data_IF_962440975033
#
_entry.id   IF_962440975033
#
_cell.length_a   1.000
_cell.length_b   1.000
_cell.length_c   1.000
_cell.angle_alpha   90.00
_cell.angle_beta   90.00
_cell.angle_gamma   90.00
#
_symmetry.space_group_name_H-M   'P 1'
#
loop_
_entity.id
_entity.type
_entity.pdbx_description
1 polymer ?
#
# COMPACT_ATOMS: atom_id res chain seq x y z
N UNK A 1 32.40 5.70 -5.23
CA UNK A 1 30.97 5.03 -5.65
C UNK A 1 30.28 5.95 -5.76
N UNK A 2 29.51 6.87 -6.38
CA UNK A 2 28.13 7.27 -6.47
C UNK A 2 26.90 6.95 -6.16
N UNK A 3 27.02 7.48 -4.49
CA UNK A 3 25.60 7.67 -4.40
C UNK A 3 24.71 8.59 -4.69
N UNK A 4 23.83 8.19 -5.67
CA UNK A 4 22.80 8.85 -6.10
C UNK A 4 21.58 9.15 -5.11
N UNK A 5 21.85 9.57 -4.20
CA UNK A 5 20.95 10.19 -2.80
C UNK A 5 20.39 11.03 -3.57
N UNK A 6 18.99 10.75 -4.16
CA UNK A 6 18.05 11.85 -4.79
C UNK A 6 17.44 12.18 -3.14
N UNK A 7 17.71 13.47 -2.48
CA UNK A 7 17.14 14.06 -1.44
C UNK A 7 16.34 14.09 -2.26
N UNK A 8 14.60 13.76 -1.87
CA UNK A 8 13.92 14.58 -2.12
C UNK A 8 13.97 15.80 -1.23
N UNK A 9 13.75 16.90 -1.51
CA UNK A 9 13.85 18.15 -1.51
C UNK A 9 12.62 18.47 0.61
N UNK A 10 11.90 17.62 0.18
CA UNK A 10 10.57 17.39 1.34
C UNK A 10 10.06 16.20 1.12
N UNK A 11 10.56 15.24 1.88
CA UNK A 11 10.26 13.47 1.74
C UNK A 11 9.00 13.77 2.71
N UNK A 12 8.88 14.48 3.45
CA UNK A 12 7.53 14.76 4.70
C UNK A 12 6.47 15.34 4.09
N UNK A 13 6.79 16.48 3.17
CA UNK A 13 5.50 16.94 2.25
C UNK A 13 5.04 16.09 1.14
N UNK A 14 5.75 15.34 0.51
CA UNK A 14 5.58 14.32 -0.38
C UNK A 14 4.94 13.18 0.30
N UNK A 15 5.13 12.27 1.45
CA UNK A 15 4.32 11.24 2.58
C UNK A 15 3.51 11.83 2.69
N UNK A 16 2.82 13.18 3.19
CA UNK A 16 1.52 13.85 3.68
C UNK A 16 0.49 14.05 2.21
N UNK A 17 1.34 14.30 1.38
CA UNK A 17 0.40 14.30 0.18
C UNK A 17 0.08 13.00 -0.60
N UNK A 18 1.00 11.91 -0.72
CA UNK A 18 0.35 10.09 -1.07
C UNK A 18 -0.44 10.04 0.35
N UNK A 19 -0.45 10.40 1.38
CA UNK A 19 -1.36 9.53 2.40
C UNK A 19 -2.72 10.40 2.21
N UNK A 20 -3.15 11.96 2.29
CA UNK A 20 -3.70 12.48 2.09
C UNK A 20 -4.35 11.52 0.42
N UNK A 21 -4.34 11.66 -0.40
CA UNK A 21 -4.92 11.52 -1.93
C UNK A 21 -4.94 9.59 -1.66
N UNK A 22 -4.40 9.10 -1.09
CA UNK A 22 -4.45 7.70 -0.51
C UNK A 22 -6.43 7.45 0.37
N UNK A 23 -6.28 8.64 0.87
CA UNK A 23 -7.93 8.89 1.47
C UNK A 23 -8.37 9.15 0.88
N UNK A 24 -8.57 10.11 0.31
CA UNK A 24 -9.43 11.18 -0.66
C UNK A 24 -9.53 9.89 -1.54
N UNK A 25 -9.06 8.93 -2.05
CA UNK A 25 -9.93 8.35 -2.95
C UNK A 25 -10.11 6.60 -2.28
N UNK A 26 -10.33 6.20 -1.11
CA UNK A 26 -10.83 5.25 -0.35
C UNK A 26 -10.20 4.31 -0.29
N UNK A 27 -8.90 4.59 -0.85
CA UNK A 27 -7.82 3.13 -0.36
C UNK A 27 -7.70 2.36 0.94
N UNK A 28 -8.18 3.10 1.93
CA UNK A 28 -7.99 2.40 3.39
C UNK A 28 -9.26 2.02 3.28
N UNK A 29 -10.38 2.46 2.40
CA UNK A 29 -11.28 1.24 2.58
C UNK A 29 -11.17 -0.28 1.50
N UNK A 30 -10.64 0.43 0.53
CA UNK A 30 -10.17 -0.82 -0.51
C UNK A 30 -8.99 -2.09 -0.02
N UNK A 31 -8.48 -1.70 0.31
CA UNK A 31 -7.25 -2.59 1.39
C UNK A 31 -8.08 -3.13 2.45
N UNK A 32 -8.93 -2.20 3.38
CA UNK A 32 -9.57 -3.61 4.27
C UNK A 32 -10.29 -4.60 4.09
N UNK A 33 -11.24 -3.90 2.96
CA UNK A 33 -11.56 -4.49 2.07
C UNK A 33 -11.22 -6.12 1.48
N UNK A 34 -9.63 -6.27 1.20
CA UNK A 34 -8.22 -6.90 0.49
C UNK A 34 -8.11 -7.42 1.74
N UNK A 35 -7.81 -7.36 2.96
CA UNK A 35 -7.62 -8.09 4.14
C UNK A 35 -8.99 -8.76 4.49
N UNK A 36 -10.25 -8.47 4.28
CA UNK A 36 -11.13 -9.39 4.70
C UNK A 36 -11.29 -10.53 3.60
N UNK A 37 -10.99 -10.20 2.32
CA UNK A 37 -10.93 -11.32 1.29
C UNK A 37 -10.14 -12.61 1.46
N UNK A 38 -8.50 -11.64 1.70
CA UNK A 38 -7.91 -12.33 2.23
C UNK A 38 -7.82 -14.01 3.47
N UNK A 39 -8.36 -13.12 4.30
CA UNK A 39 -8.68 -13.91 5.55
C UNK A 39 -9.78 -14.57 5.45
N UNK A 40 -10.90 -14.50 4.95
CA UNK A 40 -11.87 -15.54 4.59
C UNK A 40 -11.38 -16.54 3.32
N UNK A 41 -10.00 -16.17 2.32
CA UNK A 41 -9.32 -17.19 1.67
C UNK A 41 -9.08 -18.44 2.40
N UNK A 42 -8.02 -17.77 4.01
CA UNK A 42 -7.51 -18.39 4.27
C UNK A 42 -8.47 -19.64 5.37
N UNK A 43 -9.28 -18.74 5.76
CA UNK A 43 -10.27 -19.61 6.73
C UNK A 43 -10.90 -20.59 5.81
N UNK A 44 -11.27 -20.61 4.42
CA UNK A 44 -11.60 -21.45 3.24
C UNK A 44 -10.50 -22.70 3.36
N UNK A 45 -9.22 -22.64 3.38
CA UNK A 45 -8.25 -23.59 3.39
C UNK A 45 -8.05 -24.34 4.72
N UNK A 46 -8.87 -24.07 5.34
CA UNK A 46 -8.84 -24.60 7.20
C UNK A 46 -7.96 -23.89 7.95
N UNK A 47 -7.31 -22.80 7.71
CA UNK A 47 -6.83 -22.14 9.02
C UNK A 47 -7.67 -21.21 9.81
N UNK A 48 -7.54 -21.82 11.27
CA UNK A 48 -8.06 -20.65 12.66
C UNK A 48 -7.09 -19.31 12.77
N UNK A 49 -8.72 -18.49 12.88
CA UNK A 49 -8.21 -17.13 13.06
C UNK A 49 -7.43 -17.19 14.05
N UNK A 50 -6.83 -17.68 14.75
CA UNK A 50 -6.00 -18.20 15.72
C UNK A 50 -4.31 -18.61 15.75
N UNK A 51 -4.48 -19.01 14.12
CA UNK A 51 -3.30 -19.43 13.37
C UNK A 51 -3.09 -17.97 12.99
N UNK A 52 -3.88 -17.49 11.86
CA UNK A 52 -3.44 -16.43 10.91
C UNK A 52 -2.79 -15.49 12.21
N UNK A 53 -1.21 -15.03 11.59
CA UNK A 53 -0.56 -13.79 11.87
C UNK A 53 -1.19 -12.65 11.58
N UNK A 54 -0.30 -11.57 11.87
CA UNK A 54 -0.71 -9.95 11.27
C UNK A 54 0.42 -10.29 9.94
N UNK A 55 1.74 -11.31 10.35
CA UNK A 55 2.53 -10.69 9.52
C UNK A 55 1.93 -12.21 7.79
N UNK A 56 1.34 -12.91 8.47
CA UNK A 56 0.74 -13.77 7.39
C UNK A 56 0.03 -12.87 6.49
N UNK A 57 -0.89 -11.88 7.16
CA UNK A 57 -2.19 -11.43 6.03
C UNK A 57 -1.26 -10.22 5.98
N UNK A 58 -0.44 -9.30 6.41
CA UNK A 58 0.08 -8.50 5.79
C UNK A 58 0.87 -9.19 4.37
N UNK A 59 1.72 -10.06 4.38
CA UNK A 59 1.87 -10.76 2.80
C UNK A 59 0.80 -10.78 2.37
N UNK A 60 -0.03 -11.69 2.10
CA UNK A 60 -0.86 -11.69 1.34
C UNK A 60 -1.38 -10.16 0.76
N UNK A 61 -1.19 -8.94 1.44
CA UNK A 61 -2.42 -8.12 1.45
C UNK A 61 -1.45 -6.95 0.53
N UNK A 62 -0.21 -7.03 1.00
CA UNK A 62 0.53 -5.97 0.68
C UNK A 62 1.28 -5.92 -1.02
N UNK A 63 1.29 -6.67 -1.77
CA UNK A 63 1.31 -6.68 -2.80
C UNK A 63 0.30 -6.23 -3.73
N UNK A 64 -1.10 -6.24 -3.32
CA UNK A 64 -2.23 -5.64 -4.08
C UNK A 64 -2.65 -4.64 -3.72
N UNK A 65 -2.14 -4.35 -2.44
CA UNK A 65 -2.03 -2.72 -1.73
C UNK A 65 -1.21 -1.86 -2.55
N UNK A 66 0.06 -2.21 -2.62
CA UNK A 66 1.00 -1.76 -3.40
C UNK A 66 0.74 -1.57 -4.68
N UNK A 67 -0.16 -2.31 -5.52
CA UNK A 67 -0.13 -2.10 -6.91
C UNK A 67 -1.19 -0.76 -6.99
N UNK A 68 -2.11 -0.79 -6.05
CA UNK A 68 -3.64 0.20 -5.89
C UNK A 68 -2.72 1.33 -5.65
N UNK A 69 -1.68 1.72 -4.70
CA UNK A 69 -0.77 2.99 -4.48
C UNK A 69 -0.36 3.11 -5.77
N UNK A 70 0.43 2.37 -6.23
CA UNK A 70 1.22 2.79 -7.82
C UNK A 70 0.38 3.59 -8.95
N UNK A 71 -1.28 2.92 -8.92
CA UNK A 71 -1.61 3.11 -9.89
C UNK A 71 -2.37 4.80 -9.42
N UNK A 72 -2.87 4.93 -7.75
CA UNK A 72 -3.20 6.06 -7.53
C UNK A 72 -1.89 7.27 -7.99
N UNK A 73 -0.69 7.03 -7.63
CA UNK A 73 0.21 8.19 -8.02
C UNK A 73 0.63 8.09 -9.07
N UNK A 74 0.79 7.12 -9.30
CA UNK A 74 0.99 7.20 -11.68
C UNK A 74 0.43 8.20 -12.41
N UNK A 75 -1.08 8.02 -11.73
CA UNK A 75 -2.05 8.64 -13.18
C UNK A 75 -2.05 9.95 -13.08
N UNK A 76 -0.97 10.86 -12.37
CA UNK A 76 -0.83 11.91 -12.28
C UNK A 76 0.45 12.58 -11.63
N UNK A 77 1.01 11.97 -10.89
CA UNK A 77 2.57 12.71 -10.10
C UNK A 77 3.80 11.71 -10.42
N UNK A 78 4.11 10.60 -11.03
CA UNK A 78 5.53 10.47 -10.99
C UNK A 78 6.20 11.39 -12.20
N UNK A 79 5.39 12.23 -13.29
CA UNK A 79 6.09 13.77 -13.84
C UNK A 79 6.94 14.75 -13.13
N UNK A 80 5.69 15.01 -11.45
CA UNK A 80 6.08 15.79 -10.18
C UNK A 80 7.59 15.51 -9.62
N UNK A 81 7.79 14.52 -9.70
CA UNK A 81 8.82 13.62 -8.51
C UNK A 81 9.97 13.62 -9.42
N UNK A 82 9.94 13.71 -10.60
CA UNK A 82 11.03 13.72 -11.41
C UNK A 82 11.55 14.75 -11.85
N UNK A 83 11.05 16.39 -11.83
CA UNK A 83 11.62 17.41 -12.21
C UNK A 83 11.08 17.99 -10.61
#
# INVERSE_FOLDING_TARGET
MSQNETTFVDEESFKSLVCRRLLECGWMDEVTMLCKEKLKERLSKGQTVKSITEEDLFNDVAPDARSITIYVISTKYIYKLIN
#
